data_IF_615043191371
#
_entry.id   IF_615043191371
#
_cell.length_a   1.000
_cell.length_b   1.000
_cell.length_c   1.000
_cell.angle_alpha   90.00
_cell.angle_beta   90.00
_cell.angle_gamma   90.00
#
_symmetry.space_group_name_H-M   'P 1'
#
loop_
_entity.id
_entity.type
_entity.pdbx_description
1 polymer ?
#
# COMPACT_ATOMS: atom_id res chain seq x y z
N UNK A 1 6.98 -10.95 3.39
CA UNK A 1 6.40 -9.42 4.30
C UNK A 1 7.07 -9.06 5.71
N UNK A 2 7.97 -7.99 5.68
CA UNK A 2 8.76 -7.24 7.28
C UNK A 2 7.78 -6.57 7.45
N UNK A 3 6.87 -6.85 8.03
CA UNK A 3 5.63 -5.78 9.06
C UNK A 3 5.55 -7.18 10.48
N UNK A 4 5.94 -6.13 11.57
CA UNK A 4 4.95 -6.99 12.89
C UNK A 4 3.76 -7.06 12.68
N UNK A 5 2.95 -7.64 13.81
CA UNK A 5 2.07 -8.03 14.01
C UNK A 5 0.97 -6.92 14.42
N UNK A 6 1.81 -5.66 14.93
CA UNK A 6 1.02 -4.55 15.35
C UNK A 6 0.89 -3.70 13.73
N UNK A 7 1.84 -3.82 12.93
CA UNK A 7 1.52 -3.09 11.63
C UNK A 7 0.49 -3.98 11.02
N UNK A 8 0.56 -5.04 10.69
CA UNK A 8 -0.15 -6.10 9.83
C UNK A 8 -1.64 -6.08 10.09
N UNK A 9 -2.01 -5.80 11.64
CA UNK A 9 -3.39 -5.83 12.11
C UNK A 9 -3.85 -4.48 12.16
N UNK A 10 -3.19 -3.37 11.63
CA UNK A 10 -3.50 -2.23 11.42
C UNK A 10 -3.95 -2.65 10.03
N UNK A 11 -2.87 -2.40 9.61
CA UNK A 11 -3.06 -2.82 7.80
C UNK A 11 -4.42 -3.24 6.95
N UNK A 12 -4.63 -4.26 7.58
CA UNK A 12 -5.53 -5.78 7.59
C UNK A 12 -7.26 -4.21 8.21
N UNK A 13 -6.93 -3.70 8.98
CA UNK A 13 -8.33 -2.96 8.96
C UNK A 13 -8.38 -2.04 8.08
N UNK A 14 -7.35 -0.66 8.13
CA UNK A 14 -7.15 0.11 7.46
C UNK A 14 -7.78 -0.23 5.76
N UNK A 15 -7.13 -1.62 5.43
CA UNK A 15 -7.76 -1.66 3.73
C UNK A 15 -9.09 -2.44 4.09
N UNK A 16 -9.77 -2.65 4.71
CA UNK A 16 -10.96 -3.59 4.97
C UNK A 16 -11.74 -2.80 3.68
N UNK A 17 -12.06 -1.80 3.60
CA UNK A 17 -13.09 -0.93 3.10
C UNK A 17 -12.66 -0.59 1.97
N UNK A 18 -11.27 -0.46 1.17
CA UNK A 18 -10.77 -0.54 -0.12
C UNK A 18 -12.13 -1.65 -0.73
N UNK A 19 -12.28 -0.82 -1.98
CA UNK A 19 -12.69 -1.12 -3.48
C UNK A 19 -11.79 -1.65 -4.03
N UNK A 20 -10.92 -2.43 -4.41
CA UNK A 20 -9.47 -2.57 -5.20
C UNK A 20 -8.50 -3.39 -4.74
N UNK A 21 -7.40 -4.11 -5.49
CA UNK A 21 -6.49 -4.60 -5.20
C UNK A 21 -5.64 -3.88 -4.70
N UNK A 22 -4.77 -4.65 -3.10
CA UNK A 22 -4.20 -3.78 -2.32
C UNK A 22 -2.38 -5.23 -2.32
N UNK A 23 -1.64 -4.30 -2.64
CA UNK A 23 -0.31 -4.84 -2.73
C UNK A 23 0.83 -3.97 -1.60
N UNK A 24 1.44 -4.62 -0.85
CA UNK A 24 2.83 -4.36 -0.19
C UNK A 24 3.64 -4.26 -1.28
N UNK A 25 4.65 -3.16 -1.45
CA UNK A 25 5.88 -2.77 -2.64
C UNK A 25 6.52 -2.37 -1.49
N UNK A 26 7.66 -2.14 -2.56
CA UNK A 26 9.08 -1.28 -1.96
C UNK A 26 10.15 -2.42 -0.91
N UNK A 27 10.38 -1.62 0.06
CA UNK A 27 11.35 -1.88 1.00
C UNK A 27 11.55 -3.44 1.90
N UNK A 28 9.90 -3.35 2.15
CA UNK A 28 9.15 -4.12 3.26
C UNK A 28 8.69 -5.30 2.72
N UNK A 29 8.68 -5.81 1.43
CA UNK A 29 8.47 -6.97 0.62
C UNK A 29 10.10 -7.82 0.96
N UNK A 30 10.73 -7.46 0.71
CA UNK A 30 12.50 -8.25 1.13
C UNK A 30 12.95 -8.28 2.24
N UNK A 31 12.45 -9.89 2.96
CA UNK A 31 12.55 -10.31 4.39
C UNK A 31 13.93 -9.98 4.43
N UNK A 32 15.04 -10.18 3.35
CA UNK A 32 16.52 -9.94 3.72
C UNK A 32 17.47 -8.24 3.98
N UNK A 33 16.12 -7.12 4.04
CA UNK A 33 16.23 -5.98 4.30
C UNK A 33 16.93 -5.64 5.61
N UNK A 34 17.05 -3.85 5.78
CA UNK A 34 17.25 -3.51 7.04
C UNK A 34 16.34 -1.91 7.05
N UNK A 35 15.53 -1.70 7.95
CA UNK A 35 14.76 -0.53 8.13
C UNK A 35 13.65 -0.64 7.30
N UNK A 36 12.94 0.55 6.46
CA UNK A 36 12.68 0.73 5.38
C UNK A 36 10.91 1.57 5.99
N UNK A 37 10.38 2.28 5.11
CA UNK A 37 8.85 2.67 5.36
C UNK A 37 7.79 1.40 4.68
N UNK A 38 6.41 1.57 4.85
CA UNK A 38 5.92 0.95 4.72
C UNK A 38 5.00 1.25 3.19
N UNK A 39 5.38 0.82 2.25
CA UNK A 39 4.79 1.47 0.31
C UNK A 39 3.62 0.21 0.52
N UNK A 40 2.46 1.15 0.77
CA UNK A 40 1.13 0.55 -0.01
C UNK A 40 0.67 0.85 -1.01
N UNK A 41 0.60 -0.11 -2.21
CA UNK A 41 -0.16 -0.18 -3.79
C UNK A 41 -1.36 -0.56 -3.64
N UNK A 42 -2.08 0.77 -4.13
CA UNK A 42 -4.08 0.40 -4.12
C UNK A 42 -4.43 0.24 -5.87
N UNK A 43 -4.74 -1.24 -6.14
CA UNK A 43 -5.18 -0.47 -7.69
C UNK A 43 -6.93 0.22 -7.29
N UNK A 44 -7.45 0.96 -7.62
CA UNK A 44 -8.65 1.36 -7.93
C UNK A 44 -9.04 2.32 -8.52
N UNK A 45 -10.69 2.09 -8.96
CA UNK A 45 -11.34 3.42 -9.79
C UNK A 45 -11.52 4.73 -8.82
N UNK A 46 -11.73 4.62 -7.44
CA UNK A 46 -12.12 5.75 -7.02
C UNK A 46 -10.85 6.82 -6.97
N UNK A 47 -11.57 8.09 -5.76
CA UNK A 47 -10.58 9.17 -5.98
C UNK A 47 -9.08 9.12 -5.97
N UNK A 48 -8.04 9.25 -6.02
CA UNK A 48 -6.64 8.25 -5.45
C UNK A 48 -6.48 9.15 -3.83
N UNK A 49 -6.47 10.31 -4.07
CA UNK A 49 -5.73 11.42 -2.63
C UNK A 49 -7.23 11.10 -1.38
N UNK A 50 -8.16 10.71 -1.67
CA UNK A 50 -9.41 10.77 -0.85
C UNK A 50 -8.77 9.58 0.03
N UNK A 51 -8.34 8.08 -1.25
CA UNK A 51 -8.14 6.63 -1.04
C UNK A 51 -6.97 6.48 -0.24
N UNK A 52 -6.14 7.41 -0.60
CA UNK A 52 -4.74 7.14 0.30
C UNK A 52 -5.06 7.83 1.03
N UNK A 53 -5.27 8.83 1.38
CA UNK A 53 -5.64 9.45 2.78
C UNK A 53 -6.35 8.84 3.61
N UNK A 54 -7.63 8.26 3.55
CA UNK A 54 -8.12 7.39 4.42
C UNK A 54 -7.13 6.43 4.82
N UNK A 55 -6.65 5.47 3.72
CA UNK A 55 -6.31 4.51 4.53
C UNK A 55 -4.96 5.31 5.16
N UNK A 56 -4.34 6.21 5.51
CA UNK A 56 -3.14 6.54 5.54
C UNK A 56 -3.58 6.62 7.12
N UNK A 57 -4.83 7.44 7.41
CA UNK A 57 -5.21 7.91 8.74
C UNK A 57 -5.87 6.88 9.20
N UNK A 58 -6.48 5.56 8.96
CA UNK A 58 -7.00 4.20 9.45
C UNK A 58 -6.00 3.65 10.14
N UNK A 59 -5.02 3.49 9.36
CA UNK A 59 -3.95 3.34 9.89
C UNK A 59 -2.85 3.28 10.92
N UNK A 60 -2.73 4.93 11.01
CA UNK A 60 -2.02 5.96 11.84
C UNK A 60 -3.18 5.88 13.41
N UNK A 61 -4.10 5.76 13.31
CA UNK A 61 -5.33 5.77 14.13
C UNK A 61 -4.91 3.75 15.05
N UNK A 62 -4.54 2.99 14.52
CA UNK A 62 -4.33 1.75 14.74
C UNK A 62 -3.00 1.72 15.55
N UNK A 63 -1.73 2.08 14.87
CA UNK A 63 -0.59 2.17 15.89
C UNK A 63 0.28 3.06 15.53
N UNK A 64 -0.06 4.52 15.50
CA UNK A 64 0.99 5.77 15.74
C UNK A 64 1.88 5.60 14.28
N UNK A 65 2.23 4.58 13.46
CA UNK A 65 2.90 4.95 12.44
C UNK A 65 2.51 5.56 11.32
N UNK A 66 3.43 6.06 10.40
CA UNK A 66 3.04 6.68 9.00
C UNK A 66 3.70 5.08 7.80
N UNK A 67 2.68 5.70 7.01
CA UNK A 67 2.54 4.60 5.28
C UNK A 67 2.62 5.43 4.52
N UNK A 68 3.08 4.96 3.52
CA UNK A 68 3.05 5.62 2.16
C UNK A 68 2.19 4.96 1.19
N UNK A 69 0.63 5.76 0.10
CA UNK A 69 0.19 5.20 0.08
C UNK A 69 -0.02 5.52 -1.50
N UNK A 70 -0.02 4.75 -2.29
CA UNK A 70 -0.18 4.85 -4.05
C UNK A 70 -1.54 4.27 -4.54
N UNK A 71 -1.90 5.17 -4.92
CA UNK A 71 -3.29 4.93 -5.95
C UNK A 71 -3.19 5.18 -7.07
N UNK A 72 -3.21 3.65 -7.85
CA UNK A 72 -3.21 4.06 -9.45
C UNK A 72 -4.80 3.28 -10.20
N UNK A 73 -4.89 3.86 -10.91
CA UNK A 73 -6.13 3.80 -11.81
C UNK A 73 -6.25 2.55 -12.32
N UNK A 74 -6.24 1.11 -12.78
CA UNK A 74 -5.93 0.12 -13.48
C UNK A 74 -6.43 0.40 -14.98
N UNK A 75 -7.33 0.95 -15.36
CA UNK A 75 -8.08 0.98 -16.42
C UNK A 75 -7.65 2.73 -17.08
N UNK A 76 -7.00 3.67 -16.67
CA UNK A 76 -5.77 4.52 -16.72
C UNK A 76 -4.34 4.84 -15.96
N UNK A 77 -3.71 3.81 -16.08
CA UNK A 77 -1.89 3.64 -15.93
C UNK A 77 -1.67 4.91 -17.04
N UNK A 78 -0.73 5.92 -16.65
CA UNK A 78 0.24 6.38 -17.53
C UNK A 78 1.32 5.85 -18.07
N UNK A 79 1.87 5.68 -18.86
CA UNK A 79 3.03 5.64 -18.85
C UNK A 79 4.25 5.23 -17.79
N UNK A 80 4.26 6.25 -17.18
CA UNK A 80 5.31 6.22 -16.28
C UNK A 80 5.08 4.64 -14.89
N UNK A 81 3.73 4.80 -14.70
CA UNK A 81 2.98 3.85 -13.60
C UNK A 81 3.39 2.62 -14.34
N UNK A 82 2.97 2.63 -15.52
CA UNK A 82 3.49 1.27 -16.17
C UNK A 82 4.91 0.90 -16.48
N UNK A 83 5.75 1.85 -16.30
CA UNK A 83 7.27 1.22 -16.40
C UNK A 83 7.27 0.92 -14.91
N UNK A 84 7.22 1.67 -14.11
CA UNK A 84 7.02 1.65 -12.55
C UNK A 84 6.80 0.02 -12.09
N UNK A 85 5.83 -0.15 -12.69
CA UNK A 85 4.80 -1.70 -11.89
C UNK A 85 5.74 -2.45 -12.54
N UNK A 86 6.79 -2.72 -13.55
CA UNK A 86 7.39 -3.76 -14.07
C UNK A 86 8.86 -3.54 -13.55
N UNK A 87 8.84 -2.90 -12.64
CA UNK A 87 10.02 -2.96 -11.87
C UNK A 87 10.35 -3.35 -10.53
N UNK A 88 9.02 -2.98 -9.90
CA UNK A 88 9.04 -3.42 -8.26
C UNK A 88 8.60 -4.26 -8.27
N UNK A 89 8.98 -4.74 -6.69
CA UNK A 89 8.44 -6.02 -6.30
C UNK A 89 7.05 -5.72 -5.49
N UNK A 90 6.30 -6.48 -5.34
CA UNK A 90 5.04 -6.40 -4.55
C UNK A 90 4.59 -7.89 -4.17
N UNK A 91 3.90 -7.57 -3.00
CA UNK A 91 3.08 -8.83 -2.42
C UNK A 91 1.61 -8.67 -2.36
N UNK A 92 0.87 -9.52 -2.93
CA UNK A 92 -0.58 -9.29 -2.51
C UNK A 92 -1.27 -9.33 -1.24
N UNK A 93 -2.11 -8.10 -1.02
CA UNK A 93 -2.69 -7.77 0.78
C UNK A 93 -4.39 -8.67 0.56
N UNK A 94 -4.74 -7.91 -0.21
CA UNK A 94 -6.12 -7.80 -0.84
C UNK A 94 -6.64 -8.01 -2.45
#
# INVERSE_FOLDING_TARGET
MRLDSVQKAALEKAIEDVDGEVYLFGSRVDETGKGGDIDILIFSEGDPFKLSRDVSVKFFMECEEKIDVTVMNPNKLTGEQQAFLKVIKMEKLK
#
